data_IF_241724265574
#
_entry.id   IF_241724265574
#
_cell.length_a   1.000
_cell.length_b   1.000
_cell.length_c   1.000
_cell.angle_alpha   90.00
_cell.angle_beta   90.00
_cell.angle_gamma   90.00
#
_symmetry.space_group_name_H-M   'P 1'
#
loop_
_entity.id
_entity.type
_entity.pdbx_description
1 polymer ?
#
# COMPACT_ATOMS: atom_id res chain seq x y z
N UNK A 1 2.13 -3.30 -28.58
CA UNK A 1 3.27 -2.46 -28.11
C UNK A 1 4.23 -3.37 -27.69
N UNK A 2 5.23 -2.74 -28.69
CA UNK A 2 7.15 -3.39 -28.39
C UNK A 2 7.19 -3.62 -26.65
N UNK A 3 6.78 -2.77 -25.78
CA UNK A 3 7.33 -2.92 -24.53
C UNK A 3 5.52 -2.87 -23.83
N UNK A 4 4.79 -3.83 -23.91
CA UNK A 4 3.76 -3.98 -23.18
C UNK A 4 3.92 -5.22 -22.52
N UNK A 5 3.58 -4.83 -20.75
CA UNK A 5 4.18 -5.83 -19.75
C UNK A 5 3.36 -6.66 -20.04
N UNK A 6 3.66 -7.98 -19.81
CA UNK A 6 2.95 -9.23 -19.92
C UNK A 6 1.72 -9.69 -18.83
N UNK A 7 2.13 -8.92 -17.53
CA UNK A 7 0.90 -9.45 -16.37
C UNK A 7 1.11 -7.98 -15.49
N UNK A 8 -0.01 -7.55 -14.97
CA UNK A 8 -0.06 -6.48 -13.85
C UNK A 8 0.76 -6.53 -12.98
N UNK A 9 1.74 -5.84 -12.31
CA UNK A 9 2.08 -5.45 -10.91
C UNK A 9 1.99 -3.87 -10.33
N UNK A 10 1.83 -4.50 -9.22
CA UNK A 10 1.78 -3.17 -8.35
C UNK A 10 3.01 -2.03 -8.67
N UNK A 11 2.83 -0.63 -8.91
CA UNK A 11 3.78 0.20 -9.35
C UNK A 11 4.19 0.18 -7.56
N UNK A 12 5.59 0.21 -7.98
CA UNK A 12 6.42 0.91 -6.91
C UNK A 12 7.84 1.63 -7.40
N UNK A 13 8.69 1.79 -6.34
CA UNK A 13 9.62 3.00 -7.08
C UNK A 13 10.57 2.25 -7.74
N UNK A 14 10.92 1.18 -8.05
CA UNK A 14 11.65 0.03 -8.82
C UNK A 14 10.70 -0.35 -9.84
N UNK A 15 9.57 -0.32 -10.09
CA UNK A 15 8.62 -0.57 -10.98
C UNK A 15 7.27 0.06 -11.38
N UNK A 16 7.81 0.63 -12.57
CA UNK A 16 6.83 1.73 -12.50
C UNK A 16 5.63 1.46 -13.70
N UNK A 17 5.54 0.37 -14.10
CA UNK A 17 4.89 -0.34 -15.47
C UNK A 17 3.27 -0.01 -14.96
N UNK A 18 3.21 -0.23 -13.33
CA UNK A 18 1.38 -0.26 -13.02
C UNK A 18 1.25 1.07 -13.40
N UNK A 19 1.95 2.30 -13.42
CA UNK A 19 1.82 3.74 -13.77
C UNK A 19 1.16 4.00 -14.78
N UNK A 20 1.83 3.16 -15.89
CA UNK A 20 1.19 3.23 -16.90
C UNK A 20 -0.27 2.62 -17.31
N UNK A 21 -0.76 1.60 -16.36
CA UNK A 21 -1.70 0.80 -16.43
C UNK A 21 -2.95 1.83 -15.99
N UNK A 22 -2.58 2.50 -14.53
CA UNK A 22 -3.58 3.39 -14.40
C UNK A 22 -3.85 4.79 -15.07
N UNK A 23 -2.83 4.99 -15.79
CA UNK A 23 -2.64 6.49 -16.83
C UNK A 23 -3.42 5.99 -18.08
N UNK A 24 -3.61 4.86 -18.64
CA UNK A 24 -4.51 4.22 -20.40
C UNK A 24 -5.91 3.58 -19.38
N UNK A 25 -5.97 3.43 -18.30
CA UNK A 25 -7.21 2.90 -17.68
C UNK A 25 -8.44 4.30 -17.64
N UNK A 26 -7.67 5.23 -16.95
CA UNK A 26 -8.50 6.44 -16.55
C UNK A 26 -8.59 7.46 -17.88
N UNK A 27 -7.77 6.94 -18.90
CA UNK A 27 -7.80 7.97 -20.29
C UNK A 27 -8.73 7.31 -21.20
N UNK A 28 -9.35 5.95 -20.75
CA UNK A 28 -9.89 5.15 -21.86
C UNK A 28 -10.44 5.99 -23.22
N UNK A 29 -11.38 7.30 -22.96
CA UNK A 29 -11.75 7.65 -23.70
C UNK A 29 -10.85 8.65 -24.78
N UNK A 30 -9.54 8.96 -24.16
CA UNK A 30 -8.68 9.56 -25.14
C UNK A 30 -7.49 8.53 -25.94
N UNK A 31 -7.44 6.86 -25.49
CA UNK A 31 -6.56 5.88 -25.67
C UNK A 31 -7.11 4.86 -26.89
N UNK A 32 -8.49 5.05 -26.66
CA UNK A 32 -9.08 3.94 -27.25
C UNK A 32 -10.28 4.57 -28.77
N UNK A 33 -9.32 5.62 -29.77
CA UNK A 33 -9.93 5.90 -30.48
C UNK A 33 -9.41 5.28 -32.13
N UNK A 34 -9.00 3.53 -31.14
CA UNK A 34 -8.98 3.39 -32.90
C UNK A 34 -8.62 1.44 -32.51
N UNK A 35 -9.70 0.42 -33.09
CA UNK A 35 -9.71 -1.07 -32.48
C UNK A 35 -8.01 -1.52 -31.75
N UNK A 36 -6.86 -1.59 -32.03
CA UNK A 36 -6.16 -1.62 -31.88
C UNK A 36 -5.43 -0.95 -30.19
N UNK A 37 -6.27 0.10 -30.12
CA UNK A 37 -6.16 0.68 -28.90
C UNK A 37 -7.36 0.51 -28.01
N UNK A 38 -8.41 0.04 -28.51
CA UNK A 38 -9.18 -0.71 -27.32
C UNK A 38 -9.01 -2.49 -27.24
N UNK A 39 -8.35 -2.97 -27.68
CA UNK A 39 -8.01 -4.23 -27.58
C UNK A 39 -7.09 -4.76 -26.76
N UNK A 40 -6.13 -3.19 -26.80
CA UNK A 40 -4.79 -3.21 -25.58
C UNK A 40 -5.10 -2.20 -24.34
N UNK A 41 -6.40 -1.98 -24.26
CA UNK A 41 -7.49 -1.42 -22.84
C UNK A 41 -7.82 -2.37 -22.49
N UNK A 42 -8.84 -3.43 -23.06
CA UNK A 42 -9.43 -4.55 -22.95
C UNK A 42 -8.03 -5.32 -21.98
N UNK A 43 -7.34 -5.77 -22.58
CA UNK A 43 -6.38 -6.74 -21.65
C UNK A 43 -5.82 -5.98 -20.89
N UNK A 44 -5.34 -5.23 -20.81
CA UNK A 44 -4.47 -4.13 -19.68
C UNK A 44 -5.46 -4.19 -18.72
N UNK A 45 -7.11 -3.95 -18.53
CA UNK A 45 -7.92 -4.17 -17.53
C UNK A 45 -8.20 -5.33 -17.09
N UNK A 46 -8.17 -6.40 -18.11
CA UNK A 46 -8.21 -8.01 -18.14
C UNK A 46 -7.50 -8.11 -16.88
N UNK A 47 -5.69 -8.29 -17.42
CA UNK A 47 -4.87 -8.37 -16.68
C UNK A 47 -4.64 -7.08 -14.84
N UNK A 48 -5.50 -6.29 -15.12
CA UNK A 48 -5.67 -5.86 -13.88
C UNK A 48 -6.61 -6.72 -12.55
N UNK A 49 -7.77 -7.14 -13.19
CA UNK A 49 -9.05 -7.45 -13.09
C UNK A 49 -8.44 -9.07 -12.12
N UNK A 50 -7.35 -9.56 -13.22
CA UNK A 50 -7.19 -10.73 -12.58
C UNK A 50 -6.06 -10.82 -11.45
N UNK A 51 -5.55 -9.89 -11.31
CA UNK A 51 -4.53 -9.49 -10.34
C UNK A 51 -5.21 -8.94 -8.83
N UNK A 52 -6.46 -8.14 -9.27
CA UNK A 52 -7.48 -8.12 -8.05
C UNK A 52 -8.16 -9.54 -7.42
N UNK A 53 -8.73 -10.02 -8.46
CA UNK A 53 -9.42 -11.24 -7.62
C UNK A 53 -8.24 -12.25 -7.22
N UNK A 54 -7.17 -12.30 -8.01
CA UNK A 54 -6.22 -13.10 -7.29
C UNK A 54 -5.68 -12.47 -5.60
N UNK A 55 -5.81 -11.19 -5.76
CA UNK A 55 -5.69 -11.16 -4.29
C UNK A 55 -6.22 -11.12 -3.54
N UNK A 56 -7.41 -10.78 -3.59
CA UNK A 56 -8.81 -11.12 -2.85
C UNK A 56 -9.40 -12.80 -2.46
N UNK A 57 -8.92 -13.11 -3.22
CA UNK A 57 -9.51 -14.40 -3.25
C UNK A 57 -9.55 -15.55 -2.02
N UNK A 58 -8.92 -15.26 -0.80
CA UNK A 58 -8.88 -15.44 0.57
C UNK A 58 -8.81 -14.55 1.62
N UNK A 59 -9.06 -13.39 1.22
CA UNK A 59 -9.12 -12.49 1.94
C UNK A 59 -9.93 -12.30 3.40
N UNK A 60 -11.28 -13.09 3.29
CA UNK A 60 -12.07 -13.24 4.07
C UNK A 60 -11.48 -14.39 5.28
N UNK A 61 -10.45 -15.16 4.91
CA UNK A 61 -10.19 -16.16 5.78
C UNK A 61 -9.13 -15.92 6.49
N UNK A 62 -7.94 -15.03 6.25
CA UNK A 62 -7.10 -14.76 6.82
C UNK A 62 -7.13 -14.17 8.26
N UNK A 63 -6.26 -14.16 8.84
CA UNK A 63 -6.25 -13.75 10.73
C UNK A 63 -7.18 -12.26 11.26
N UNK A 64 -6.60 -11.48 9.86
CA UNK A 64 -7.12 -9.67 9.84
C UNK A 64 -7.89 -9.40 8.92
N UNK A 65 -8.69 -10.25 8.35
CA UNK A 65 -9.64 -10.38 7.15
C UNK A 65 -9.26 -9.27 6.17
N UNK A 66 -8.42 -9.55 5.64
CA UNK A 66 -7.30 -8.72 4.71
C UNK A 66 -6.69 -9.52 3.18
N UNK A 67 -6.47 -8.82 2.14
CA UNK A 67 -5.80 -9.49 1.31
C UNK A 67 -4.01 -9.40 2.00
N UNK A 68 -3.80 -8.04 2.34
CA UNK A 68 -2.26 -8.01 2.25
C UNK A 68 -2.21 -8.75 3.97
N UNK A 69 -0.91 -8.94 4.13
CA UNK A 69 -0.54 -9.27 5.34
C UNK A 69 -0.40 -11.13 5.83
N UNK A 70 -0.74 -11.67 5.24
CA UNK A 70 -0.92 -12.98 5.30
C UNK A 70 0.72 -13.96 4.29
N UNK A 71 1.07 -13.16 4.20
CA UNK A 71 2.41 -14.37 3.42
C UNK A 71 3.72 -13.50 4.15
N UNK A 72 4.24 -14.10 4.54
CA UNK A 72 5.84 -13.60 5.05
C UNK A 72 6.35 -12.61 3.92
N UNK A 73 6.62 -12.92 2.87
CA UNK A 73 6.74 -12.37 1.70
C UNK A 73 6.23 -10.90 1.28
N UNK A 74 5.14 -10.53 1.70
CA UNK A 74 4.51 -9.14 1.99
C UNK A 74 4.93 -8.02 2.96
N UNK A 75 6.03 -8.99 3.92
CA UNK A 75 6.32 -7.91 4.78
C UNK A 75 8.32 -7.72 3.88
N UNK A 76 9.02 -6.17 3.91
CA UNK A 76 9.99 -6.04 3.66
C UNK A 76 9.69 -4.61 3.84
N UNK A 77 10.90 -4.13 3.70
CA UNK A 77 11.24 -2.31 3.76
C UNK A 77 10.15 -1.49 3.06
N UNK A 78 9.36 -0.69 3.24
CA UNK A 78 8.47 0.19 2.98
C UNK A 78 6.95 -0.73 3.05
N UNK A 79 7.07 -1.83 2.95
CA UNK A 79 5.82 -2.54 3.10
C UNK A 79 4.22 -2.00 3.30
N UNK A 80 3.97 -0.87 4.24
CA UNK A 80 3.13 -0.60 4.41
C UNK A 80 2.79 0.48 3.11
N UNK A 81 3.13 1.36 2.61
CA UNK A 81 3.44 1.97 1.54
C UNK A 81 3.26 0.56 0.18
N UNK A 82 4.31 0.08 0.15
CA UNK A 82 4.22 -0.65 -1.51
C UNK A 82 3.60 -1.92 -1.60
N UNK A 83 3.49 -2.54 -0.70
CA UNK A 83 2.05 -3.72 -0.90
C UNK A 83 0.47 -3.63 0.15
N UNK A 84 0.95 -2.84 0.81
CA UNK A 84 -0.72 -2.50 1.52
C UNK A 84 -1.33 -2.00 1.00
N UNK A 85 -0.90 -0.06 1.08
CA UNK A 85 -1.37 0.92 0.40
C UNK A 85 -2.03 0.69 -1.28
N UNK A 86 -0.54 0.19 -1.86
CA UNK A 86 -0.48 0.28 -3.30
C UNK A 86 -1.43 -0.90 -3.84
N UNK A 87 -1.49 -1.88 -3.32
CA UNK A 87 -2.47 -2.92 -3.19
C UNK A 87 -4.01 -2.57 -3.43
N UNK A 88 -4.28 -1.59 -1.97
CA UNK A 88 -5.96 -0.77 -1.99
C UNK A 88 -5.92 -0.03 -2.67
N UNK A 89 -4.93 0.71 -3.78
CA UNK A 89 -5.07 2.13 -4.99
C UNK A 89 -5.82 1.17 -6.12
N UNK A 90 -5.29 -0.32 -6.20
CA UNK A 90 -5.32 -0.93 -7.33
C UNK A 90 -6.28 -1.81 -7.26
N UNK A 91 -7.16 -2.57 -5.85
CA UNK A 91 -8.38 -2.28 -5.85
C UNK A 91 -9.26 -1.43 -5.84
N UNK A 92 -9.47 0.08 -5.50
CA UNK A 92 -10.67 1.28 -5.69
C UNK A 92 -10.10 1.65 -7.31
N UNK A 93 -9.05 0.73 -8.43
CA UNK A 93 -8.83 1.18 -9.39
C UNK A 93 -10.30 0.19 -10.45
N UNK A 94 -9.82 -1.18 -9.92
CA UNK A 94 -10.94 -2.40 -10.08
C UNK A 94 -12.32 -1.72 -9.42
N UNK A 95 -12.42 -1.32 -8.74
CA UNK A 95 -13.65 -0.93 -8.59
C UNK A 95 -13.97 0.51 -9.37
N UNK A 96 -13.83 1.24 -9.37
CA UNK A 96 -13.78 2.21 -10.39
C UNK A 96 -14.26 1.57 -12.04
N UNK A 97 -13.86 0.42 -12.77
CA UNK A 97 -13.83 0.24 -13.49
C UNK A 97 -15.18 -0.77 -13.57
N UNK A 98 -15.49 -1.30 -12.64
CA UNK A 98 -16.78 -2.44 -12.48
C UNK A 98 -17.67 -1.74 -11.92
N UNK A 99 -17.98 -1.55 -10.88
CA UNK A 99 -18.75 -0.89 -9.87
C UNK A 99 -18.87 -2.39 -9.04
N UNK A 100 -18.46 -3.08 -9.01
CA UNK A 100 -18.16 -4.56 -8.30
C UNK A 100 -17.45 -3.98 -6.49
N UNK A 101 -18.67 -4.35 -5.37
CA UNK A 101 -18.23 -3.87 -4.22
C UNK A 101 -17.10 -4.35 -3.58
N UNK A 102 -16.85 -5.77 -3.94
CA UNK A 102 -15.93 -7.01 -3.25
C UNK A 102 -14.44 -5.91 -3.55
N UNK A 103 -14.08 -4.92 -4.55
CA UNK A 103 -12.60 -4.53 -4.79
C UNK A 103 -12.84 -3.36 -3.64
N UNK A 104 -13.78 -2.29 -3.39
CA UNK A 104 -13.80 -1.24 -2.27
C UNK A 104 -13.69 -2.04 -1.13
N UNK A 105 -14.63 -3.12 -0.62
CA UNK A 105 -14.46 -3.52 0.17
C UNK A 105 -12.66 -4.04 0.61
N UNK A 106 -12.23 -4.85 0.41
CA UNK A 106 -10.95 -4.99 0.42
C UNK A 106 -9.74 -4.23 0.10
N UNK A 107 -9.82 -2.91 -0.56
CA UNK A 107 -9.06 -1.80 -0.44
C UNK A 107 -9.51 -1.39 0.61
N UNK A 108 -10.91 -1.48 1.50
CA UNK A 108 -10.99 -0.36 3.16
C UNK A 108 -10.42 -2.10 4.09
N UNK A 109 -10.35 -2.69 3.84
CA UNK A 109 -9.84 -3.79 4.56
C UNK A 109 -8.15 -3.57 4.71
N UNK A 110 -7.37 -3.44 3.72
CA UNK A 110 -5.89 -2.94 4.00
C UNK A 110 -5.71 -1.34 4.63
N UNK A 111 -7.00 -0.52 3.98
CA UNK A 111 -6.58 0.31 5.16
C UNK A 111 -6.81 -0.08 6.68
N UNK A 112 -7.81 -0.51 7.02
CA UNK A 112 -7.83 -0.90 8.63
C UNK A 112 -6.42 -1.36 8.47
N UNK A 113 -5.93 -2.39 8.06
CA UNK A 113 -4.57 -2.92 8.53
C UNK A 113 -3.74 -1.91 8.83
N UNK A 114 -3.76 -0.77 7.43
CA UNK A 114 -2.75 0.02 7.97
C UNK A 114 -3.30 0.90 9.02
N UNK A 115 -4.24 0.93 9.59
CA UNK A 115 -4.66 1.90 10.12
C UNK A 115 -5.14 1.62 12.00
N UNK A 116 -4.30 -0.01 12.07
CA UNK A 116 -4.12 -0.68 13.40
C UNK A 116 -4.72 -1.91 13.95
N UNK A 117 -5.55 -2.43 12.58
CA UNK A 117 -6.27 -4.12 12.07
C UNK A 117 -4.84 -4.95 11.92
N UNK A 118 -3.99 -4.92 12.96
CA UNK A 118 -2.72 -5.59 12.49
C UNK A 118 -2.42 -6.47 13.66
N UNK A 119 -0.75 -7.00 13.75
CA UNK A 119 -0.42 -7.81 14.69
C UNK A 119 0.32 -7.11 15.54
N UNK A 120 0.81 -6.21 15.19
CA UNK A 120 1.66 -4.85 16.32
C UNK A 120 0.50 -3.91 17.43
N UNK A 121 -0.67 -3.89 16.66
CA UNK A 121 -1.58 -2.69 16.83
C UNK A 121 -1.55 -1.26 16.63
N UNK A 122 -0.76 -1.41 15.74
CA UNK A 122 0.14 -0.33 15.47
C UNK A 122 -0.84 1.01 14.13
N UNK A 123 -1.42 1.80 14.14
CA UNK A 123 -1.49 2.77 13.59
C UNK A 123 -0.27 2.98 12.56
N UNK A 124 0.37 2.89 11.47
CA UNK A 124 1.09 3.16 10.98
C UNK A 124 1.67 4.74 10.29
N UNK A 125 0.40 5.30 11.31
CA UNK A 125 0.49 7.35 10.48
C UNK A 125 1.11 7.92 11.89
N UNK A 126 2.00 9.04 11.80
CA UNK A 126 2.81 9.65 12.80
C UNK A 126 1.23 10.56 13.44
N UNK A 127 1.03 10.15 14.76
CA UNK A 127 -0.11 11.67 14.90
C UNK A 127 -1.72 11.28 14.53
N UNK A 128 -2.02 9.57 14.25
CA UNK A 128 -3.11 9.38 14.27
C UNK A 128 -3.78 7.90 14.86
N UNK A 129 -4.43 7.77 15.09
CA UNK A 129 -5.39 6.59 16.18
C UNK A 129 -4.62 6.44 17.49
N UNK A 130 -4.73 5.22 18.28
CA UNK A 130 -4.69 5.53 19.27
C UNK A 130 -3.01 5.13 19.99
N UNK A 131 -2.64 4.26 19.11
CA UNK A 131 -1.04 3.69 19.21
C UNK A 131 -0.20 3.98 17.52
N UNK A 132 0.00 5.24 17.87
CA UNK A 132 1.13 5.32 16.28
C UNK A 132 2.80 5.68 16.49
N UNK A 133 3.57 5.62 15.60
CA UNK A 133 4.93 6.12 15.78
C UNK A 133 5.30 7.23 16.44
N UNK A 134 6.38 6.97 17.67
CA UNK A 134 6.30 8.36 18.50
C UNK A 134 8.06 8.80 18.15
N UNK A 135 8.39 7.84 17.90
CA UNK A 135 10.03 7.76 17.26
C UNK A 135 10.30 7.47 15.76
N UNK A 136 9.67 7.77 15.32
CA UNK A 136 9.86 7.43 13.38
C UNK A 136 11.76 7.94 13.60
N UNK A 137 12.44 7.13 12.48
CA UNK A 137 13.35 7.88 11.87
C UNK A 137 13.25 8.48 11.02
N UNK A 138 13.59 10.14 11.40
CA UNK A 138 12.60 11.37 10.78
C UNK A 138 13.77 12.18 11.24
N UNK A 139 14.78 12.93 11.00
CA UNK A 139 15.71 13.50 11.46
C UNK A 139 15.09 14.61 12.21
N UNK A 140 14.23 15.23 11.67
CA UNK A 140 13.81 16.56 11.92
C UNK A 140 12.78 16.11 13.25
N UNK A 141 12.13 15.35 13.21
CA UNK A 141 11.38 15.08 14.55
C UNK A 141 12.06 14.22 15.70
N UNK A 142 13.27 14.23 15.12
CA UNK A 142 14.28 13.50 16.40
C UNK A 142 15.27 14.71 17.03
N UNK A 143 15.53 15.85 15.98
CA UNK A 143 16.09 16.96 16.15
C UNK A 143 14.87 18.67 16.62
N UNK A 144 14.12 18.13 16.71
CA UNK A 144 13.10 19.26 17.45
C UNK A 144 13.05 18.92 18.91
N UNK A 145 12.73 19.64 19.72
CA UNK A 145 12.62 19.67 21.35
C UNK A 145 10.99 19.64 21.32
N UNK A 146 10.10 18.59 20.73
CA UNK A 146 8.85 18.24 20.68
C UNK A 146 9.06 16.87 21.07
N UNK A 147 7.95 16.55 21.70
CA UNK A 147 7.85 15.52 22.14
C UNK A 147 7.49 14.40 20.87
N UNK A 148 5.97 14.93 20.52
CA UNK A 148 5.37 14.28 19.48
C UNK A 148 6.25 14.66 17.86
N UNK A 149 6.15 13.57 17.16
CA UNK A 149 6.81 13.60 15.51
C UNK A 149 5.78 14.37 14.81
N UNK A 150 6.30 14.87 13.93
CA UNK A 150 5.46 15.54 13.04
C UNK A 150 4.41 14.38 12.63
N UNK A 151 3.14 15.27 12.26
CA UNK A 151 1.76 14.09 11.98
C UNK A 151 1.85 13.66 10.61
N UNK A 152 1.41 12.73 10.19
CA UNK A 152 0.69 12.74 8.91
C UNK A 152 1.98 11.78 7.50
N UNK A 153 2.77 11.08 8.46
CA UNK A 153 3.97 10.65 8.07
C UNK A 153 3.68 9.48 8.01
N UNK A 154 3.42 8.24 6.73
CA UNK A 154 3.65 6.59 6.85
C UNK A 154 4.45 6.44 7.04
N UNK A 155 4.97 5.48 7.96
CA UNK A 155 5.97 4.49 8.31
C UNK A 155 6.12 3.30 7.61
N UNK A 156 7.33 2.80 7.39
CA UNK A 156 7.76 2.10 6.80
C UNK A 156 6.87 0.55 6.72
N UNK A 157 6.78 0.20 8.28
CA UNK A 157 5.90 -1.07 8.85
C UNK A 157 6.92 -1.98 8.86
N UNK A 158 6.65 -3.50 9.61
CA UNK A 158 7.04 -4.55 9.85
C UNK A 158 8.54 -5.16 8.37
N UNK A 159 9.44 -4.91 9.14
CA UNK A 159 10.51 -5.60 7.86
C UNK A 159 11.28 -6.61 8.76
N UNK A 160 10.71 -8.36 8.40
CA UNK A 160 12.18 -9.35 9.06
C UNK A 160 13.56 -9.36 8.79
N UNK A 161 13.79 -8.81 7.12
CA UNK A 161 15.01 -8.40 7.10
C UNK A 161 16.11 -7.39 8.08
N UNK A 162 15.78 -6.76 9.24
CA UNK A 162 16.27 -6.15 10.08
C UNK A 162 16.96 -5.59 9.77
N UNK A 163 17.59 -4.61 8.20
CA UNK A 163 18.53 -4.46 7.76
C UNK A 163 18.71 -3.07 8.57
N UNK A 164 18.87 -3.03 9.94
CA UNK A 164 19.25 -2.03 10.60
C UNK A 164 19.99 -2.74 12.04
N UNK A 165 20.51 -2.11 12.89
CA UNK A 165 21.57 -2.68 14.48
C UNK A 165 20.46 -2.58 15.70
N UNK A 166 19.32 -2.33 15.31
CA UNK A 166 17.69 -1.99 16.55
C UNK A 166 17.61 -3.45 16.89
N UNK A 167 17.18 -3.57 18.24
CA UNK A 167 16.31 -4.69 18.91
C UNK A 167 14.49 -4.81 18.10
N UNK A 168 14.56 -5.87 17.54
CA UNK A 168 13.03 -5.87 17.37
C UNK A 168 11.95 -6.90 18.53
N UNK A 169 10.96 -6.58 18.54
CA UNK A 169 10.44 -6.97 19.61
C UNK A 169 10.39 -8.87 19.11
N UNK A 170 9.70 -9.04 17.79
CA UNK A 170 9.92 -10.62 16.94
C UNK A 170 10.36 -10.78 15.68
N UNK A 171 10.43 -12.02 15.93
CA UNK A 171 11.04 -12.55 14.39
C UNK A 171 9.51 -12.98 13.55
N UNK A 172 8.65 -13.57 14.19
CA UNK A 172 7.49 -13.38 13.02
C UNK A 172 7.49 -11.83 12.19
N UNK A 173 7.03 -12.18 11.07
CA UNK A 173 7.05 -11.20 10.05
C UNK A 173 6.42 -10.09 9.77
N UNK A 174 5.29 -10.29 10.38
CA UNK A 174 4.23 -9.34 10.43
C UNK A 174 4.00 -8.74 11.82
N UNK A 175 5.03 -8.86 13.05
CA UNK A 175 5.18 -8.34 13.85
C UNK A 175 6.59 -7.49 14.25
N UNK A 176 7.48 -7.53 13.01
CA UNK A 176 8.94 -7.43 12.85
C UNK A 176 8.94 -5.92 12.80
N UNK A 177 8.30 -4.91 13.60
CA UNK A 177 8.03 -3.69 13.82
C UNK A 177 8.72 -3.38 14.91
N UNK A 178 9.47 -2.08 14.84
CA UNK A 178 9.93 -1.67 16.19
C UNK A 178 9.88 0.45 16.25
N UNK A 179 9.30 0.66 16.94
CA UNK A 179 8.96 2.27 17.26
C UNK A 179 10.04 2.41 17.76
N UNK A 180 10.94 2.83 17.11
CA UNK A 180 12.38 3.59 17.46
C UNK A 180 13.12 4.35 16.67
N UNK A 181 13.69 5.90 17.32
CA UNK A 181 14.46 6.39 16.01
C UNK A 181 15.60 5.53 15.32
N UNK A 182 16.48 5.03 15.69
CA UNK A 182 17.59 4.27 14.93
C UNK A 182 17.10 3.20 13.81
N UNK A 183 15.77 2.48 14.32
CA UNK A 183 15.01 1.76 13.41
C UNK A 183 14.72 1.99 11.61
N UNK A 184 15.56 2.26 11.29
CA UNK A 184 15.21 2.71 9.34
C UNK A 184 14.86 1.60 8.62
N UNK A 185 14.73 0.46 8.98
CA UNK A 185 14.03 -0.86 8.21
C UNK A 185 12.93 -0.94 8.73
N UNK A 186 12.43 -0.34 9.43
CA UNK A 186 10.96 -0.54 9.89
C UNK A 186 10.34 0.57 10.51
N UNK A 187 10.72 1.35 10.91
CA UNK A 187 10.38 2.75 10.92
C UNK A 187 10.86 4.48 10.38
N UNK A 188 11.46 4.28 9.85
CA UNK A 188 11.99 5.13 8.35
C UNK A 188 10.43 6.03 8.02
N UNK A 189 10.52 7.23 7.15
CA UNK A 189 9.60 7.93 6.61
C UNK A 189 10.25 8.33 5.19
N UNK A 190 8.74 8.25 3.87
CA UNK A 190 9.80 8.37 2.26
C UNK A 190 8.28 9.37 1.90
N UNK A 191 8.92 10.49 0.46
CA UNK A 191 8.28 10.54 0.19
C UNK A 191 6.77 10.14 -0.74
N UNK A 192 8.11 9.00 -1.29
CA UNK A 192 6.93 7.90 -2.03
C UNK A 192 6.15 7.17 -0.91
N UNK A 193 6.01 6.53 -0.07
CA UNK A 193 5.41 6.29 0.93
C UNK A 193 3.84 6.87 1.40
N UNK A 194 4.61 8.56 1.53
CA UNK A 194 3.65 8.80 1.91
C UNK A 194 1.91 9.71 0.75
N UNK A 195 2.98 9.50 -0.59
CA UNK A 195 2.54 9.63 -1.90
C UNK A 195 1.45 8.61 -1.90
N UNK A 196 1.76 7.28 -1.68
CA UNK A 196 0.59 6.36 -1.51
C UNK A 196 -0.76 6.47 -0.81
N UNK A 197 -0.20 7.18 0.86
CA UNK A 197 -0.99 7.78 1.67
C UNK A 197 -1.93 8.46 1.11
N UNK A 198 -1.67 9.62 0.62
CA UNK A 198 -2.04 10.91 0.26
C UNK A 198 -3.48 10.22 -1.28
N UNK A 199 -3.19 9.48 -2.10
CA UNK A 199 -4.00 8.94 -3.13
C UNK A 199 -4.85 8.13 -2.77
N UNK A 200 -4.50 7.11 -2.29
CA UNK A 200 -5.23 6.03 -1.15
C UNK A 200 -6.34 6.96 -0.34
N UNK A 201 -6.07 7.91 0.60
CA UNK A 201 -7.15 8.72 1.31
C UNK A 201 -7.76 9.75 0.30
N UNK A 202 -7.44 9.97 -0.53
CA UNK A 202 -8.14 11.07 -1.77
C UNK A 202 -9.27 10.10 -2.61
N UNK A 203 -8.70 8.60 -2.95
CA UNK A 203 -9.43 7.66 -3.57
C UNK A 203 -10.34 7.49 -2.43
N UNK A 204 -10.52 7.27 -1.29
CA UNK A 204 -11.25 6.30 -0.29
C UNK A 204 -12.22 7.76 -0.10
N UNK A 205 -11.69 9.21 0.41
CA UNK A 205 -13.01 9.72 0.35
C UNK A 205 -13.40 10.42 -0.86
N UNK A 206 -13.49 10.09 -2.21
CA UNK A 206 -14.23 9.90 -3.07
C UNK A 206 -15.49 8.56 -3.49
N UNK A 207 -14.69 7.68 -3.01
CA UNK A 207 -15.62 6.54 -3.41
C UNK A 207 -16.61 5.79 -2.18
N UNK A 208 -16.33 6.60 -1.11
CA UNK A 208 -16.89 6.05 -0.01
C UNK A 208 -17.82 6.61 0.30
N UNK A 209 -18.12 8.33 0.06
CA UNK A 209 -18.83 8.70 -0.03
C UNK A 209 -20.01 9.20 -0.93
#
# INVERSE_FOLDING_TARGET
MKHKPQQFRIPTWGSLAGLGYFTLLRKNSEFSKNARNEQTYEELKQQLLDYCNNAITDSDNTPFVVPYGNKARDFHWGCISESCSNQAIVLLTAYRLTGERKYLVNALRNADYMLGRNATGYCYVTGFGSKSPMNPHHRLSASDDIVEPIPGFLVGGPNPGKQDRSEYPSSVPDEAYVDATPAYAANEIAINWNASLVYLSAMLGELVN
#
